data_IF_821082178548
#
_entry.id   IF_821082178548
#
_cell.length_a   1.000
_cell.length_b   1.000
_cell.length_c   1.000
_cell.angle_alpha   90.00
_cell.angle_beta   90.00
_cell.angle_gamma   90.00
#
_symmetry.space_group_name_H-M   'P 1'
#
loop_
_entity.id
_entity.type
_entity.pdbx_description
1 polymer ?
#
# COMPACT_ATOMS: atom_id res chain seq x y z
N UNK A 1 21.85 20.43 11.28
CA UNK A 1 20.56 20.46 11.82
C UNK A 1 20.34 21.78 12.21
N UNK A 2 21.05 22.99 12.61
CA UNK A 2 20.40 24.18 12.57
C UNK A 2 20.15 24.89 11.18
N UNK A 3 20.88 24.79 10.21
CA UNK A 3 20.28 24.86 9.10
C UNK A 3 18.87 24.07 8.39
N UNK A 4 18.22 23.47 8.69
CA UNK A 4 16.93 23.03 8.52
C UNK A 4 15.73 23.48 9.86
N UNK A 5 16.30 23.76 10.82
CA UNK A 5 15.61 24.24 11.71
C UNK A 5 14.98 25.63 11.03
N UNK A 6 16.39 26.34 10.64
CA UNK A 6 16.06 27.74 9.99
C UNK A 6 15.27 27.85 8.80
N UNK A 7 15.20 27.09 7.75
CA UNK A 7 14.77 26.47 6.88
C UNK A 7 13.24 25.94 7.30
N UNK A 8 13.02 25.59 8.08
CA UNK A 8 11.14 25.59 8.72
C UNK A 8 10.65 26.74 9.50
N UNK A 9 11.35 27.38 10.38
CA UNK A 9 11.09 28.28 10.60
C UNK A 9 10.92 29.70 9.76
N UNK A 10 11.45 29.73 8.70
CA UNK A 10 11.20 30.60 7.74
C UNK A 10 9.84 30.18 6.57
N UNK A 11 9.76 28.82 6.54
CA UNK A 11 8.75 28.84 5.70
C UNK A 11 7.24 28.63 6.38
N UNK A 12 6.79 28.80 8.04
CA UNK A 12 6.14 28.42 8.82
C UNK A 12 5.77 30.35 8.89
N UNK A 13 6.83 31.43 9.04
CA UNK A 13 6.38 32.93 8.77
C UNK A 13 6.46 32.57 7.47
N UNK A 14 6.68 32.50 6.08
CA UNK A 14 5.58 32.73 5.26
C UNK A 14 4.22 32.46 4.56
N UNK A 15 3.99 31.07 5.59
CA UNK A 15 2.78 30.78 5.40
C UNK A 15 1.48 31.68 6.79
N UNK A 16 2.39 32.33 7.50
CA UNK A 16 1.55 33.23 8.73
C UNK A 16 1.22 32.59 9.93
N UNK A 17 1.66 30.76 10.10
CA UNK A 17 1.31 29.80 10.78
C UNK A 17 1.84 30.73 12.38
N UNK A 18 2.91 31.34 12.36
CA UNK A 18 3.28 32.13 13.61
C UNK A 18 2.52 33.18 14.02
N UNK A 19 1.88 33.45 13.11
CA UNK A 19 1.28 34.96 13.36
C UNK A 19 -0.03 35.09 14.05
N UNK A 20 -0.96 33.76 13.54
CA UNK A 20 -2.62 33.40 13.69
C UNK A 20 -1.92 32.08 14.02
N UNK A 21 -2.94 31.99 15.89
CA UNK A 21 -3.12 30.83 16.51
C UNK A 21 -4.31 29.93 16.20
N UNK A 22 -5.16 30.58 15.43
CA UNK A 22 -6.41 29.40 14.62
C UNK A 22 -6.10 29.31 13.23
N UNK A 23 -5.10 29.97 12.88
CA UNK A 23 -4.66 29.13 11.21
C UNK A 23 -3.70 28.12 11.74
N UNK A 24 -2.35 28.46 12.74
CA UNK A 24 -1.72 27.32 13.26
C UNK A 24 -2.54 25.86 13.44
N UNK A 25 -3.85 26.05 14.41
CA UNK A 25 -4.46 25.09 14.79
C UNK A 25 -5.13 24.36 13.60
N UNK A 26 -5.60 25.42 13.05
CA UNK A 26 -6.18 24.72 11.63
C UNK A 26 -5.09 23.52 10.18
N UNK A 27 -3.93 24.18 10.45
CA UNK A 27 -3.18 23.72 9.85
C UNK A 27 -2.46 22.17 10.90
N UNK A 28 -2.52 22.13 11.55
CA UNK A 28 -1.89 21.09 12.72
C UNK A 28 -3.29 19.90 12.71
N UNK A 29 -4.57 20.46 12.50
CA UNK A 29 -5.67 19.56 12.34
C UNK A 29 -5.83 18.76 11.00
N UNK A 30 -5.38 19.67 9.98
CA UNK A 30 -5.23 19.22 8.53
C UNK A 30 -3.99 17.84 8.34
N UNK A 31 -2.97 17.98 9.30
CA UNK A 31 -2.10 17.30 9.65
C UNK A 31 -2.18 16.29 10.10
N UNK A 32 -3.04 16.25 11.41
CA UNK A 32 -3.06 15.09 11.87
C UNK A 32 -4.15 14.08 11.71
N UNK A 33 -5.16 14.59 10.88
CA UNK A 33 -6.27 14.19 9.40
C UNK A 33 -5.99 13.22 8.92
N UNK A 34 -4.79 13.81 8.15
CA UNK A 34 -4.22 13.05 7.27
C UNK A 34 -3.03 11.91 7.65
N UNK A 35 -2.85 12.00 8.91
CA UNK A 35 -1.90 11.71 9.85
C UNK A 35 -2.60 10.21 10.20
N UNK A 36 -3.75 10.53 10.56
CA UNK A 36 -5.16 9.39 10.99
C UNK A 36 -4.82 8.35 9.98
N UNK A 37 -5.49 9.16 8.83
CA UNK A 37 -5.87 8.28 7.42
C UNK A 37 -4.73 7.60 7.09
N UNK A 38 -3.85 7.54 7.32
CA UNK A 38 -2.47 6.74 6.57
C UNK A 38 -2.31 5.56 8.07
N UNK A 39 -2.87 5.86 9.14
CA UNK A 39 -2.54 5.17 10.15
C UNK A 39 -4.04 3.90 9.56
N UNK A 40 -4.72 4.09 9.32
CA UNK A 40 -6.01 3.75 8.92
C UNK A 40 -5.70 2.59 7.91
N UNK A 41 -5.35 3.20 7.17
CA UNK A 41 -4.73 2.62 5.64
C UNK A 41 -3.89 1.47 5.93
N UNK A 42 -2.85 2.08 6.87
CA UNK A 42 -1.34 0.63 7.22
C UNK A 42 -2.62 -0.01 7.41
N UNK A 43 -3.32 0.20 8.66
CA UNK A 43 -3.72 -1.07 9.57
C UNK A 43 -4.82 -2.05 8.76
N UNK A 44 -5.44 -1.56 7.27
CA UNK A 44 -6.35 -2.34 6.19
C UNK A 44 -5.48 -3.19 5.85
N UNK A 45 -4.14 -2.68 4.98
CA UNK A 45 -2.97 -3.26 4.52
C UNK A 45 -2.49 -4.99 5.20
N UNK A 46 -2.79 -4.33 6.53
CA UNK A 46 -2.34 -5.70 7.69
C UNK A 46 -3.32 -6.44 7.41
N UNK A 47 -4.27 -6.38 7.70
CA UNK A 47 -5.86 -6.69 7.77
C UNK A 47 -5.99 -7.86 6.77
N UNK A 48 -5.80 -7.09 5.02
CA UNK A 48 -6.17 -7.57 4.22
C UNK A 48 -4.76 -8.96 3.85
N UNK A 49 -3.63 -8.49 4.38
CA UNK A 49 -2.64 -9.02 4.51
C UNK A 49 -2.90 -10.79 5.06
N UNK A 50 -3.06 -10.53 5.94
CA UNK A 50 -3.24 -11.46 6.95
C UNK A 50 -4.63 -12.29 6.10
N UNK A 51 -5.88 -11.53 5.72
CA UNK A 51 -6.38 -12.57 4.91
C UNK A 51 -6.33 -13.00 3.86
N UNK A 52 -5.38 -12.88 2.70
CA UNK A 52 -4.93 -13.17 1.82
C UNK A 52 -4.07 -14.25 2.11
N UNK A 53 -3.21 -14.59 3.49
CA UNK A 53 -2.43 -15.29 4.00
C UNK A 53 -3.47 -16.60 4.12
N UNK A 54 -4.62 -16.27 4.81
CA UNK A 54 -5.40 -17.47 5.20
C UNK A 54 -5.71 -18.17 4.14
N UNK A 55 -6.39 -17.14 3.01
CA UNK A 55 -6.72 -17.72 1.48
C UNK A 55 -5.72 -18.56 1.08
N UNK A 56 -4.61 -18.41 0.72
CA UNK A 56 -3.06 -19.25 0.76
C UNK A 56 -3.23 -20.90 1.55
N UNK A 57 -3.52 -20.43 2.62
CA UNK A 57 -3.46 -21.83 3.61
C UNK A 57 -4.61 -22.41 3.25
N UNK A 58 -5.85 -22.06 2.74
CA UNK A 58 -6.48 -22.81 2.58
C UNK A 58 -6.91 -23.36 1.13
N UNK A 59 -6.32 -22.58 0.11
CA UNK A 59 -5.80 -23.26 -1.05
C UNK A 59 -4.75 -24.60 -1.14
N UNK A 60 -4.25 -24.17 -0.33
CA UNK A 60 -2.92 -25.46 -0.19
C UNK A 60 -3.82 -26.86 0.35
N UNK A 61 -4.64 -25.96 1.56
CA UNK A 61 -5.69 -27.67 2.39
C UNK A 61 -6.66 -28.26 1.20
N UNK A 62 -7.18 -27.11 0.07
CA UNK A 62 -7.87 -27.54 -0.31
C UNK A 62 -6.88 -28.86 -1.70
N UNK A 63 -6.02 -28.23 -2.17
CA UNK A 63 -4.95 -29.11 -3.24
C UNK A 63 -4.50 -30.19 -3.28
N UNK A 64 -5.00 -30.91 -1.57
CA UNK A 64 -4.71 -32.22 -1.23
C UNK A 64 -5.65 -32.88 -1.15
N UNK A 65 -6.91 -32.49 -1.28
CA UNK A 65 -8.53 -32.97 -1.51
C UNK A 65 -8.89 -33.18 -3.06
N UNK A 66 -9.27 -34.44 -3.19
CA UNK A 66 -9.84 -35.05 -4.56
C UNK A 66 -10.97 -33.74 -5.18
N UNK A 67 -11.23 -33.57 -6.36
CA UNK A 67 -11.75 -32.55 -6.61
C UNK A 67 -13.07 -32.63 -6.51
N UNK A 68 -13.77 -34.02 -6.85
CA UNK A 68 -15.11 -34.40 -6.26
C UNK A 68 -15.44 -34.70 -5.02
N UNK A 69 -15.00 -34.24 -4.40
CA UNK A 69 -15.05 -34.13 -2.64
C UNK A 69 -16.16 -32.80 -1.97
N UNK A 70 -17.17 -32.90 -0.99
CA UNK A 70 -17.13 -31.29 -0.82
C UNK A 70 -17.47 -31.09 0.55
N UNK A 71 -16.79 -29.69 -0.18
CA UNK A 71 -15.90 -28.92 1.70
C UNK A 71 -16.56 -28.25 2.24
N UNK A 72 -17.23 -27.55 3.34
CA UNK A 72 -17.90 -26.47 3.58
C UNK A 72 -16.75 -25.33 3.65
N UNK A 73 -17.37 -24.27 3.58
CA UNK A 73 -16.48 -22.44 3.35
C UNK A 73 -17.78 -21.82 3.76
N UNK A 74 -17.26 -20.93 4.83
CA UNK A 74 -17.85 -19.40 5.34
C UNK A 74 -17.92 -18.61 3.84
N UNK A 75 -19.30 -17.89 4.23
CA UNK A 75 -19.36 -16.95 2.79
C UNK A 75 -20.26 -15.46 3.75
N UNK A 76 -19.48 -14.71 3.95
CA UNK A 76 -19.82 -13.94 5.36
C UNK A 76 -20.17 -14.43 6.45
N UNK A 77 -21.56 -14.77 6.78
CA UNK A 77 -21.97 -15.33 8.32
C UNK A 77 -22.47 -16.74 8.09
N UNK A 78 -22.77 -17.06 6.59
CA UNK A 78 -23.72 -18.34 5.97
C UNK A 78 -22.49 -19.57 5.99
N UNK A 79 -22.24 -20.46 5.91
CA UNK A 79 -21.57 -21.70 5.87
C UNK A 79 -22.63 -22.63 4.67
N UNK A 80 -21.60 -22.80 4.05
CA UNK A 80 -21.88 -22.94 2.62
C UNK A 80 -21.26 -24.45 2.59
N UNK A 81 -21.89 -25.68 1.87
CA UNK A 81 -21.15 -26.63 1.36
C UNK A 81 -21.16 -26.92 0.18
N UNK A 82 -20.03 -26.57 -0.70
CA UNK A 82 -20.13 -26.84 -2.19
C UNK A 82 -18.42 -27.69 -2.61
N UNK A 83 -18.98 -27.97 -3.88
CA UNK A 83 -17.23 -29.50 -4.77
C UNK A 83 -16.18 -28.56 -4.04
N UNK A 84 -15.00 -29.22 -4.04
CA UNK A 84 -14.03 -28.56 -3.69
C UNK A 84 -13.21 -27.88 -5.15
N UNK A 85 -13.64 -28.08 -5.97
CA UNK A 85 -13.24 -27.13 -7.18
C UNK A 85 -13.75 -25.91 -7.52
N UNK A 86 -15.03 -25.89 -7.10
CA UNK A 86 -15.61 -24.34 -7.43
C UNK A 86 -15.14 -24.01 -5.67
N UNK A 87 -14.63 -24.43 -4.87
CA UNK A 87 -14.17 -23.62 -3.39
C UNK A 87 -12.74 -23.25 -3.73
N UNK A 88 -11.66 -23.68 -4.80
CA UNK A 88 -10.77 -23.29 -4.86
C UNK A 88 -10.67 -22.29 -6.29
N UNK A 89 -11.80 -22.57 -6.86
CA UNK A 89 -12.03 -21.42 -7.95
C UNK A 89 -12.57 -20.04 -7.18
N UNK A 90 -13.39 -20.13 -6.16
CA UNK A 90 -13.84 -18.43 -5.28
C UNK A 90 -12.47 -18.23 -4.67
N UNK A 91 -11.89 -19.10 -4.22
CA UNK A 91 -10.61 -18.48 -3.42
C UNK A 91 -9.63 -18.22 -4.21
N UNK A 92 -9.49 -19.03 -5.43
CA UNK A 92 -8.29 -17.92 -6.57
C UNK A 92 -9.05 -16.79 -6.89
N UNK A 93 -10.16 -16.56 -7.00
CA UNK A 93 -10.55 -15.26 -7.60
C UNK A 93 -10.31 -14.19 -6.02
N UNK A 94 -10.41 -14.57 -5.23
CA UNK A 94 -10.49 -13.79 -3.59
C UNK A 94 -8.99 -13.63 -3.61
N UNK A 95 -8.09 -14.14 -4.10
CA UNK A 95 -6.38 -14.15 -3.88
C UNK A 95 -6.28 -13.12 -5.03
N UNK A 96 -6.56 -13.15 -6.00
CA UNK A 96 -5.62 -11.71 -6.79
C UNK A 96 -6.95 -10.92 -6.78
N UNK A 97 -7.85 -10.26 -6.30
CA UNK A 97 -8.74 -9.56 -5.83
C UNK A 97 -8.14 -8.63 -4.59
N UNK A 98 -7.79 -9.73 -3.24
CA UNK A 98 -6.65 -8.81 -2.00
C UNK A 98 -5.60 -8.82 -3.09
N UNK A 99 -4.62 -9.15 -3.93
CA UNK A 99 -3.31 -8.97 -4.35
C UNK A 99 -3.24 -7.71 -5.27
N UNK A 100 -4.52 -7.12 -5.53
CA UNK A 100 -4.85 -5.88 -6.46
C UNK A 100 -5.29 -4.89 -5.14
N UNK A 101 -6.15 -4.87 -4.83
CA UNK A 101 -6.49 -4.50 -3.22
C UNK A 101 -5.20 -3.60 -1.96
N UNK A 102 -4.40 -4.91 -1.98
CA UNK A 102 -3.41 -4.64 -1.33
C UNK A 102 -2.05 -3.59 -2.15
N UNK A 103 -1.93 -3.53 -3.62
CA UNK A 103 -1.42 -3.24 -3.84
C UNK A 103 -1.81 -1.74 -4.50
N UNK A 104 -2.83 -1.31 -4.50
CA UNK A 104 -3.48 -0.21 -4.91
C UNK A 104 -3.66 0.19 -3.56
N UNK A 105 -4.02 -0.32 -2.71
CA UNK A 105 -3.59 0.95 -1.08
C UNK A 105 -2.17 0.96 -0.78
N UNK A 106 -1.59 -0.18 -1.14
CA UNK A 106 0.27 0.46 -1.06
C UNK A 106 0.58 1.79 -1.81
N UNK A 107 0.18 1.53 -2.84
CA UNK A 107 0.27 2.70 -3.58
C UNK A 107 -0.27 4.34 -3.11
N UNK A 108 -1.38 4.43 -2.68
CA UNK A 108 -1.83 5.06 -2.15
C UNK A 108 -1.66 5.56 -1.02
N UNK A 109 -0.95 4.99 -0.18
CA UNK A 109 -0.12 5.11 1.20
C UNK A 109 0.98 5.95 0.92
N UNK A 110 1.73 5.42 -0.48
CA UNK A 110 3.40 6.26 -0.72
C UNK A 110 2.30 7.63 -1.04
N UNK A 111 1.77 8.36 -2.08
CA UNK A 111 1.02 9.26 -2.22
C UNK A 111 1.18 9.99 -0.79
N UNK A 112 -0.15 9.94 0.19
CA UNK A 112 -0.37 10.02 1.42
C UNK A 112 0.96 10.47 2.42
N UNK A 113 1.70 9.62 2.22
CA UNK A 113 2.81 9.59 3.14
C UNK A 113 4.01 11.22 2.65
N UNK A 114 3.97 11.22 1.04
CA UNK A 114 4.48 12.37 0.90
C UNK A 114 3.93 13.90 1.08
N UNK A 115 2.73 13.50 0.61
CA UNK A 115 1.76 14.27 0.93
C UNK A 115 1.96 14.71 2.45
N UNK A 116 1.92 14.48 3.55
CA UNK A 116 2.73 14.66 4.59
C UNK A 116 3.79 15.35 4.72
N UNK A 117 4.47 14.40 4.69
CA UNK A 117 5.95 14.86 4.58
C UNK A 117 6.23 16.66 3.92
N UNK A 118 5.22 17.01 2.71
CA UNK A 118 5.49 18.26 2.07
C UNK A 118 4.90 18.86 3.12
N UNK A 119 3.53 18.73 3.94
CA UNK A 119 2.98 19.75 5.05
C UNK A 119 4.03 19.91 6.01
N UNK A 120 5.00 18.59 6.43
CA UNK A 120 5.43 18.94 7.52
C UNK A 120 7.06 19.48 7.06
N UNK A 121 7.04 20.32 5.76
CA UNK A 121 8.02 20.68 4.90
C UNK A 121 9.60 19.91 5.13
N UNK A 122 9.43 18.52 5.36
CA UNK A 122 10.92 17.76 5.34
C UNK A 122 10.68 17.24 3.72
N UNK A 123 11.68 16.63 3.27
CA UNK A 123 11.81 15.89 1.82
C UNK A 123 11.36 14.94 2.19
N UNK A 124 10.50 14.49 0.21
CA UNK A 124 10.42 13.03 0.12
C UNK A 124 11.14 12.30 0.45
N UNK A 125 10.32 10.57 0.74
CA UNK A 125 11.55 9.50 1.31
C UNK A 125 12.43 9.08 0.33
N UNK A 126 13.27 9.37 0.29
CA UNK A 126 14.12 8.36 -0.76
C UNK A 126 14.23 7.33 -1.14
N UNK A 127 13.69 6.94 -2.90
CA UNK A 127 13.42 5.89 -2.82
C UNK A 127 11.86 5.02 -2.92
N UNK A 128 11.25 6.02 -2.12
CA UNK A 128 9.41 5.86 -2.15
C UNK A 128 8.87 5.33 -3.16
N UNK A 129 9.04 6.13 -4.33
CA UNK A 129 8.33 6.05 -5.21
C UNK A 129 8.93 4.97 -6.92
N UNK A 130 10.03 4.27 -6.10
CA UNK A 130 10.82 3.29 -6.78
C UNK A 130 9.77 2.05 -7.28
N UNK A 131 9.75 1.81 -8.99
CA UNK A 131 9.07 0.56 -8.71
C UNK A 131 10.34 -0.06 -9.49
N UNK A 132 10.16 -1.65 -9.69
CA UNK A 132 11.05 -2.65 -10.32
C UNK A 132 11.24 -2.36 -11.56
N UNK A 133 12.26 -2.28 -12.39
CA UNK A 133 12.53 -2.36 -13.37
C UNK A 133 11.66 -3.82 -14.35
N UNK A 134 11.52 -3.27 -15.17
CA UNK A 134 11.11 -4.48 -16.36
C UNK A 134 11.78 -5.18 -17.03
N UNK A 135 11.72 -6.62 -17.19
CA UNK A 135 12.92 -7.22 -17.95
C UNK A 135 13.00 -6.41 -19.46
N UNK A 136 12.15 -5.86 -20.34
CA UNK A 136 12.67 -4.84 -21.03
C UNK A 136 13.17 -3.53 -21.15
N UNK A 137 13.02 -2.60 -19.89
CA UNK A 137 14.25 -1.96 -19.43
C UNK A 137 15.34 -2.31 -18.85
N UNK A 138 15.32 -3.34 -18.52
CA UNK A 138 16.93 -4.09 -17.88
C UNK A 138 17.35 -4.54 -18.91
N UNK A 139 16.75 -5.09 -20.22
CA UNK A 139 17.55 -5.85 -21.31
C UNK A 139 18.11 -3.67 -21.95
N UNK A 140 17.17 -3.30 -22.33
CA UNK A 140 17.57 -1.52 -22.58
C UNK A 140 18.92 -1.23 -22.21
N UNK A 141 19.10 -1.21 -20.93
CA UNK A 141 20.44 -0.40 -19.77
C UNK A 141 21.20 -1.81 -20.44
N UNK A 142 20.88 -2.89 -20.11
CA UNK A 142 22.20 -3.75 -20.54
C UNK A 142 22.74 -3.48 -22.13
N UNK A 143 22.06 -3.18 -23.11
CA UNK A 143 22.47 -2.77 -24.08
C UNK A 143 23.24 -1.68 -24.65
N UNK A 144 22.39 -0.87 -23.57
CA UNK A 144 23.54 0.65 -23.55
C UNK A 144 25.09 0.34 -22.74
N UNK A 145 24.96 -0.64 -22.03
CA UNK A 145 25.69 -0.72 -20.91
C UNK A 145 27.44 -1.79 -21.25
N UNK A 146 26.51 -2.53 -22.31
CA UNK A 146 27.54 -3.00 -23.15
C UNK A 146 28.22 -3.08 -24.70
N UNK A 147 27.25 -1.62 -24.90
CA UNK A 147 27.95 -0.89 -26.23
C UNK A 147 28.02 -1.20 -27.46
N UNK A 148 26.93 -2.25 -27.61
CA UNK A 148 26.62 -3.09 -28.51
C UNK A 148 24.96 -2.60 -29.32
N UNK A 149 25.54 -1.17 -30.16
CA UNK A 149 24.36 -0.60 -31.06
C UNK A 149 24.53 -1.54 -32.16
N UNK A 150 23.31 -2.31 -32.44
CA UNK A 150 23.59 -2.88 -33.39
C UNK A 150 21.78 -4.36 -33.37
#
# INVERSE_FOLDING_TARGET
MLLLLRINERKFSELGLLENPQQSLKYLMEIEELGEEILVDRNEVVALDRRRNQTREALRALMKEESHHKTWMTVGSMLVKLPVDKAKDLLQRDQVQLDCEINKLRSELKVKVNKLRDMEFQPPVPGLMLNAMSKDEMKAVYQILSGKSS
#
